data_IF_806850139795
#
_entry.id   IF_806850139795
#
_cell.length_a   1.000
_cell.length_b   1.000
_cell.length_c   1.000
_cell.angle_alpha   90.00
_cell.angle_beta   90.00
_cell.angle_gamma   90.00
#
_symmetry.space_group_name_H-M   'P 1'
#
loop_
_entity.id
_entity.type
_entity.pdbx_description
1 polymer ?
#
# COMPACT_ATOMS: atom_id res chain seq x y z
N UNK A 1 -20.60 33.57 17.60
CA UNK A 1 -20.82 32.49 16.76
C UNK A 1 -20.11 31.71 15.93
N UNK A 2 -19.25 32.67 14.91
CA UNK A 2 -18.24 32.31 14.36
C UNK A 2 -17.28 31.10 14.80
N UNK A 3 -16.58 31.45 15.81
CA UNK A 3 -15.71 30.12 16.35
C UNK A 3 -16.31 28.66 16.41
N UNK A 4 -17.57 28.82 16.77
CA UNK A 4 -18.78 27.66 17.15
C UNK A 4 -18.81 26.62 15.82
N UNK A 5 -18.83 27.63 14.60
CA UNK A 5 -19.17 27.01 13.21
C UNK A 5 -18.33 26.34 12.60
N UNK A 6 -16.78 27.08 12.59
CA UNK A 6 -15.46 26.65 12.23
C UNK A 6 -15.16 24.89 13.01
N UNK A 7 -15.74 25.12 14.51
CA UNK A 7 -15.31 24.06 15.46
C UNK A 7 -16.42 22.83 14.80
N UNK A 8 -17.52 23.10 14.45
CA UNK A 8 -18.44 22.13 13.77
C UNK A 8 -18.29 21.32 12.57
N UNK A 9 -17.59 22.75 12.03
CA UNK A 9 -17.39 22.10 10.08
C UNK A 9 -15.86 21.61 10.67
N UNK A 10 -15.14 21.51 11.44
CA UNK A 10 -13.76 20.80 11.46
C UNK A 10 -14.14 19.72 11.80
N UNK A 11 -15.08 19.29 12.30
CA UNK A 11 -15.51 17.93 13.33
C UNK A 11 -16.20 17.38 12.27
N UNK A 12 -16.91 17.38 11.66
CA UNK A 12 -17.38 17.30 10.07
C UNK A 12 -16.42 16.25 9.32
N UNK A 13 -15.34 17.67 9.01
CA UNK A 13 -14.74 16.80 7.86
C UNK A 13 -13.66 16.17 8.68
N UNK A 14 -13.28 15.73 9.73
CA UNK A 14 -12.42 14.73 10.16
C UNK A 14 -13.54 13.09 10.72
N UNK A 15 -15.02 13.80 10.91
CA UNK A 15 -15.63 12.06 11.06
C UNK A 15 -15.61 11.79 9.97
N UNK A 16 -15.76 12.29 8.74
CA UNK A 16 -15.42 12.05 7.36
C UNK A 16 -14.21 11.36 6.86
N UNK A 17 -13.09 11.55 7.52
CA UNK A 17 -11.71 11.28 7.13
C UNK A 17 -11.79 10.18 7.47
N UNK A 18 -12.63 9.91 8.78
CA UNK A 18 -12.25 8.54 9.61
C UNK A 18 -13.04 7.84 9.17
N UNK A 19 -14.39 8.11 8.77
CA UNK A 19 -14.94 7.13 8.24
C UNK A 19 -14.18 6.43 6.89
N UNK A 20 -14.36 7.66 5.89
CA UNK A 20 -13.61 7.01 5.02
C UNK A 20 -12.49 6.20 4.68
N UNK A 21 -11.52 6.38 5.87
CA UNK A 21 -10.11 6.11 6.55
C UNK A 21 -10.61 4.55 5.95
N UNK A 22 -11.58 4.06 7.30
CA UNK A 22 -11.99 2.86 7.91
C UNK A 22 -12.44 2.01 6.99
N UNK A 23 -13.30 2.52 6.13
CA UNK A 23 -14.42 1.93 4.89
C UNK A 23 -12.79 1.49 3.54
N UNK A 24 -12.22 2.77 3.85
CA UNK A 24 -10.73 2.13 2.53
C UNK A 24 -9.93 0.67 3.63
N UNK A 25 -9.50 1.12 4.63
CA UNK A 25 -8.72 -0.07 5.08
C UNK A 25 -9.81 -1.29 4.95
N UNK A 26 -11.26 -1.37 5.56
CA UNK A 26 -12.03 -2.51 5.36
C UNK A 26 -11.81 -2.85 3.91
N UNK A 27 -12.08 -2.37 2.95
CA UNK A 27 -12.23 -2.78 1.49
C UNK A 27 -10.77 -3.43 0.63
N UNK A 28 -9.96 -2.61 1.65
CA UNK A 28 -8.51 -3.28 1.01
C UNK A 28 -8.01 -4.60 1.61
N UNK A 29 -8.31 -4.84 2.92
CA UNK A 29 -8.23 -6.36 3.81
C UNK A 29 -9.15 -7.29 2.76
N UNK A 30 -10.64 -7.06 2.75
CA UNK A 30 -11.09 -8.04 1.92
C UNK A 30 -10.64 -8.15 0.03
N UNK A 31 -9.70 -7.13 -0.02
CA UNK A 31 -9.26 -7.52 -1.69
C UNK A 31 -7.99 -8.63 -1.35
N UNK A 32 -6.91 -8.12 0.24
CA UNK A 32 -5.75 -8.80 0.52
C UNK A 32 -6.74 -10.69 0.15
N UNK A 33 -7.37 -10.76 0.89
CA UNK A 33 -8.30 -12.07 0.85
C UNK A 33 -8.47 -12.95 -0.51
N UNK A 34 -8.26 -12.23 -1.21
CA UNK A 34 -8.81 -12.39 -2.84
C UNK A 34 -7.58 -12.16 -3.29
N UNK A 35 -6.49 -12.48 -3.46
CA UNK A 35 -5.71 -12.54 -4.13
C UNK A 35 -5.40 -13.29 -5.41
N UNK A 36 -5.18 -12.55 -6.58
CA UNK A 36 -5.14 -13.37 -8.08
C UNK A 36 -3.91 -14.37 -7.97
N UNK A 37 -2.73 -14.16 -7.41
CA UNK A 37 -1.60 -15.03 -6.95
C UNK A 37 -1.51 -14.91 -5.93
N UNK A 38 -1.04 -16.35 -4.95
CA UNK A 38 0.01 -16.10 -3.62
C UNK A 38 1.30 -16.74 -3.87
N UNK A 39 2.80 -15.91 -3.47
CA UNK A 39 3.70 -16.25 -3.79
C UNK A 39 4.23 -17.09 -2.13
N UNK A 40 5.11 -18.12 -2.68
CA UNK A 40 5.39 -19.05 -1.77
C UNK A 40 5.84 -18.48 -0.36
N UNK A 41 6.52 -17.72 -0.19
CA UNK A 41 6.95 -16.89 0.69
C UNK A 41 6.46 -15.78 1.77
N UNK A 42 5.25 -15.73 1.14
CA UNK A 42 4.80 -14.35 0.96
C UNK A 42 4.81 -13.18 -0.45
N UNK A 43 4.22 -12.21 0.08
CA UNK A 43 3.90 -11.42 -1.05
C UNK A 43 2.65 -11.92 -2.18
N UNK A 44 1.71 -11.41 -2.40
CA UNK A 44 0.49 -11.35 -3.42
C UNK A 44 0.55 -10.27 -4.63
N UNK A 45 0.00 -10.88 -5.44
CA UNK A 45 -0.51 -10.00 -7.01
C UNK A 45 -1.85 -9.58 -6.51
N UNK A 46 -2.51 -8.80 -6.00
CA UNK A 46 -4.16 -8.33 -5.81
C UNK A 46 -4.10 -6.52 -5.91
N UNK A 47 -5.02 -6.49 -4.95
CA UNK A 47 -5.72 -5.21 -5.46
C UNK A 47 -5.74 -4.37 -4.09
N UNK A 48 -5.14 -4.77 -2.98
CA UNK A 48 -5.38 -4.28 -1.47
C UNK A 48 -4.91 -2.69 -1.36
N UNK A 49 -3.32 -2.63 -2.23
CA UNK A 49 -3.25 -1.05 -2.24
C UNK A 49 -3.98 0.03 -3.06
N UNK A 50 -4.48 -0.21 -4.02
CA UNK A 50 -5.76 0.54 -4.58
C UNK A 50 -6.21 1.42 -3.61
N UNK A 51 -6.74 1.01 -2.87
CA UNK A 51 -8.16 1.83 -1.58
C UNK A 51 -7.46 2.69 -0.87
N UNK A 52 -5.88 2.46 -0.66
CA UNK A 52 -4.86 2.51 0.08
C UNK A 52 -4.62 3.85 -0.33
N UNK A 53 -4.12 3.57 -1.75
CA UNK A 53 -3.11 5.12 -2.13
C UNK A 53 -4.70 5.97 -2.71
N UNK A 54 -5.91 5.52 -2.95
CA UNK A 54 -6.64 6.51 -3.28
C UNK A 54 -7.15 7.05 -2.06
N UNK A 55 -7.38 6.85 -0.83
CA UNK A 55 -7.52 7.30 0.27
C UNK A 55 -6.40 8.66 0.70
N UNK A 56 -5.04 7.96 0.42
CA UNK A 56 -3.73 9.10 0.28
C UNK A 56 -3.90 10.37 -0.51
N UNK A 57 -4.18 9.79 -1.95
CA UNK A 57 -4.30 11.07 -2.67
C UNK A 57 -5.35 11.98 -2.43
N UNK A 58 -6.28 11.15 -2.03
CA UNK A 58 -7.66 12.38 -1.63
C UNK A 58 -7.31 13.16 -0.32
N UNK A 59 -6.93 12.83 1.00
CA UNK A 59 -6.68 12.97 1.83
C UNK A 59 -5.57 13.61 2.70
N UNK A 60 -4.20 13.44 1.71
CA UNK A 60 -2.48 13.55 1.90
C UNK A 60 -1.94 12.72 2.87
N UNK A 61 -0.91 13.00 2.89
CA UNK A 61 0.08 12.83 3.47
C UNK A 61 0.03 12.33 4.82
N UNK A 62 -0.04 12.89 6.02
CA UNK A 62 -0.78 12.75 7.38
C UNK A 62 -1.67 11.68 7.90
N UNK A 63 -3.25 11.62 7.15
CA UNK A 63 -4.17 10.91 7.18
C UNK A 63 -3.55 9.67 6.45
N UNK A 64 -2.95 9.62 5.27
CA UNK A 64 -2.52 8.23 4.86
C UNK A 64 -1.52 7.42 5.11
N UNK A 65 -0.79 8.25 5.55
CA UNK A 65 0.56 7.15 6.99
C UNK A 65 -0.35 6.49 7.53
N UNK A 66 -1.26 7.47 8.46
CA UNK A 66 -1.99 6.87 9.36
C UNK A 66 -2.87 5.70 9.16
N UNK A 67 -3.66 5.66 7.80
CA UNK A 67 -4.53 4.32 7.53
C UNK A 67 -3.49 3.34 7.00
N UNK A 68 -2.82 3.73 6.17
CA UNK A 68 -1.67 2.83 5.66
C UNK A 68 -1.04 1.81 6.93
N UNK A 69 -0.60 2.40 7.77
CA UNK A 69 -0.13 1.73 9.05
C UNK A 69 -1.38 1.13 9.44
N UNK A 70 -2.27 1.34 9.50
CA UNK A 70 -2.75 0.52 10.32
C UNK A 70 -3.25 -0.64 9.96
N UNK A 71 -3.51 0.00 8.46
CA UNK A 71 -3.32 -1.70 7.45
C UNK A 71 -2.37 -2.88 7.01
N UNK A 72 -1.04 -2.23 7.46
CA UNK A 72 0.21 -2.69 7.72
C UNK A 72 -0.18 -3.63 8.75
N UNK A 73 -0.69 -3.07 9.76
CA UNK A 73 -0.59 -4.12 11.08
C UNK A 73 -1.90 -4.73 11.05
N UNK A 74 -3.06 -4.49 9.98
CA UNK A 74 -3.97 -5.82 10.09
C UNK A 74 -3.99 -6.44 9.00
N UNK A 75 -2.46 -6.73 8.31
CA UNK A 75 -2.42 -7.30 7.34
C UNK A 75 -1.68 -8.46 8.02
N UNK A 76 -0.80 -8.07 9.15
CA UNK A 76 0.50 -8.81 10.22
C UNK A 76 -0.79 -9.66 10.98
N UNK A 77 -1.70 -9.33 11.11
CA UNK A 77 -2.68 -9.86 12.05
C UNK A 77 -3.72 -11.09 11.55
N UNK A 78 -4.31 -10.52 10.59
CA UNK A 78 -4.93 -11.12 9.44
C UNK A 78 -4.07 -12.70 8.63
N UNK A 79 -2.80 -12.06 8.21
CA UNK A 79 -2.42 -13.25 7.03
C UNK A 79 -1.64 -14.47 7.95
N UNK A 80 -1.68 -14.02 9.16
CA UNK A 80 -0.50 -14.68 9.76
C UNK A 80 0.59 -14.67 10.23
N UNK A 81 1.21 -13.92 9.52
CA UNK A 81 2.57 -13.48 9.20
C UNK A 81 3.41 -14.07 8.81
N UNK A 82 3.92 -14.61 7.67
CA UNK A 82 5.36 -15.31 7.89
C UNK A 82 6.46 -14.47 8.00
N UNK A 83 6.93 -14.50 9.24
CA UNK A 83 7.90 -13.41 9.70
C UNK A 83 8.69 -14.05 10.53
N UNK A 84 10.13 -13.84 10.10
CA UNK A 84 11.35 -14.46 10.35
C UNK A 84 11.63 -13.66 12.03
N UNK A 85 10.71 -13.06 12.70
CA UNK A 85 11.03 -12.03 13.97
C UNK A 85 10.52 -10.67 13.68
N UNK A 86 11.08 -9.99 14.87
CA UNK A 86 10.37 -8.77 15.15
C UNK A 86 10.93 -7.52 13.92
N UNK A 87 12.25 -8.08 13.45
CA UNK A 87 12.89 -7.04 12.49
C UNK A 87 11.97 -7.03 11.28
N UNK A 88 11.93 -8.85 10.57
CA UNK A 88 10.64 -8.67 9.56
C UNK A 88 9.34 -8.19 9.81
N UNK A 89 8.64 -8.36 10.97
CA UNK A 89 7.41 -7.99 11.27
C UNK A 89 7.24 -6.48 10.97
N UNK A 90 8.68 -5.79 11.42
CA UNK A 90 8.55 -3.79 11.36
C UNK A 90 8.86 -4.11 9.88
N UNK A 91 9.42 -4.71 9.53
CA UNK A 91 9.86 -4.11 7.86
C UNK A 91 8.80 -4.72 6.65
N UNK A 92 8.46 -5.91 7.27
CA UNK A 92 7.30 -6.08 5.85
C UNK A 92 6.10 -5.64 6.15
N UNK A 93 5.81 -5.68 7.51
CA UNK A 93 4.16 -5.34 7.57
C UNK A 93 3.86 -3.71 7.89
N UNK A 94 4.55 -3.48 8.83
CA UNK A 94 4.60 -1.58 9.50
C UNK A 94 5.09 -0.72 8.61
N UNK A 95 6.75 -0.76 7.89
CA UNK A 95 7.29 0.07 7.28
C UNK A 95 7.08 0.01 5.90
N UNK A 96 7.06 -1.25 5.42
CA UNK A 96 6.52 -1.38 4.23
C UNK A 96 4.74 -1.12 3.48
N UNK A 97 3.89 -0.79 4.43
CA UNK A 97 2.37 -0.54 4.27
C UNK A 97 3.00 1.03 4.45
N UNK A 98 2.94 1.55 5.92
CA UNK A 98 3.08 2.71 6.36
C UNK A 98 3.76 3.73 5.12
N UNK A 99 4.90 3.43 4.30
CA UNK A 99 5.12 4.09 3.41
C UNK A 99 4.30 4.46 1.96
N UNK A 100 3.47 3.64 1.78
CA UNK A 100 2.46 4.31 0.84
C UNK A 100 1.73 5.23 1.13
N UNK A 101 1.78 5.83 2.71
CA UNK A 101 1.34 7.17 2.76
C UNK A 101 1.45 8.20 1.81
N UNK A 102 2.99 7.73 1.38
CA UNK A 102 3.59 9.20 0.59
C UNK A 102 3.35 9.64 -0.30
N UNK A 103 1.91 8.78 -1.42
CA UNK A 103 0.87 8.88 -2.22
C UNK A 103 0.27 10.39 -2.10
N UNK A 104 -0.17 10.35 -0.51
CA UNK A 104 -0.77 11.69 -0.05
C UNK A 104 0.35 13.19 -0.72
N UNK A 105 1.18 13.18 -0.43
CA UNK A 105 2.10 14.11 -1.33
C UNK A 105 2.05 15.15 -2.78
N UNK A 106 1.25 13.56 -3.76
CA UNK A 106 1.05 14.03 -4.89
C UNK A 106 -0.48 13.60 -4.82
N UNK A 107 -1.16 14.56 -4.32
CA UNK A 107 -2.85 14.81 -4.42
C UNK A 107 -3.02 15.12 -5.84
N UNK A 108 -4.15 14.71 -6.14
CA UNK A 108 -4.62 15.18 -7.68
C UNK A 108 -3.60 13.87 -8.78
N UNK A 109 -2.97 13.50 -8.72
CA UNK A 109 -1.80 13.17 -9.80
C UNK A 109 -1.99 11.60 -9.44
N UNK A 110 -2.68 10.86 -9.55
CA UNK A 110 -3.12 9.02 -9.12
C UNK A 110 -2.14 8.35 -9.86
N UNK A 111 -1.32 8.49 -11.04
CA UNK A 111 -0.21 7.71 -11.48
C UNK A 111 0.49 7.77 -11.09
N UNK A 112 1.04 9.41 -10.57
CA UNK A 112 2.49 9.45 -10.20
C UNK A 112 2.97 8.86 -8.35
N UNK A 113 1.28 9.12 -7.84
CA UNK A 113 1.38 8.75 -6.58
C UNK A 113 1.63 7.14 -6.51
N UNK A 114 0.84 6.40 -7.44
CA UNK A 114 0.87 5.23 -7.30
C UNK A 114 2.37 4.69 -7.87
N UNK A 115 3.05 5.29 -8.33
CA UNK A 115 4.27 5.10 -9.19
C UNK A 115 5.20 5.04 -7.63
N UNK A 116 5.20 6.32 -7.05
CA UNK A 116 5.74 6.37 -6.00
C UNK A 116 5.48 5.94 -4.73
N UNK A 117 4.36 5.32 -4.58
CA UNK A 117 4.23 4.81 -3.16
C UNK A 117 4.88 3.14 -3.27
N UNK A 118 4.33 2.40 -4.69
CA UNK A 118 4.63 1.60 -4.82
C UNK A 118 6.16 0.99 -5.14
N UNK A 119 6.77 1.89 -5.74
CA UNK A 119 8.22 2.26 -5.45
C UNK A 119 9.00 2.51 -3.84
N UNK A 120 8.49 3.18 -3.22
CA UNK A 120 8.96 3.16 -1.68
C UNK A 120 8.76 1.82 -1.26
N UNK A 121 7.45 1.22 -1.19
CA UNK A 121 6.93 -0.10 -0.60
C UNK A 121 8.26 -1.05 -1.36
N UNK A 122 8.21 -1.31 -2.72
CA UNK A 122 9.54 -2.14 -3.08
C UNK A 122 10.52 -2.07 -2.82
N UNK A 123 10.64 -0.76 -2.21
CA UNK A 123 12.38 -0.29 -1.21
C UNK A 123 12.51 -1.30 -0.26
N UNK A 124 11.53 -0.95 0.30
CA UNK A 124 11.46 -1.41 2.14
C UNK A 124 11.75 -3.34 1.95
N UNK A 125 10.68 -3.85 0.53
CA UNK A 125 10.91 -5.21 0.80
C UNK A 125 12.06 -5.28 -0.19
N UNK A 126 12.26 -4.78 -0.84
CA UNK A 126 13.90 -5.56 -1.47
C UNK A 126 14.78 -5.23 -0.80
N UNK A 127 15.33 -4.53 0.41
CA UNK A 127 15.79 -4.37 1.21
C UNK A 127 15.89 -5.51 2.64
N UNK A 128 14.86 -5.77 2.94
CA UNK A 128 14.13 -6.46 4.23
C UNK A 128 14.47 -8.21 3.44
N UNK A 129 14.01 -8.62 2.09
CA UNK A 129 14.54 -9.71 1.53
C UNK A 129 15.68 -9.80 1.61
N UNK A 130 16.58 -9.01 0.79
CA UNK A 130 18.19 -9.05 0.87
C UNK A 130 18.92 -9.22 2.13
N UNK A 131 18.10 -8.70 3.38
CA UNK A 131 19.10 -8.91 4.48
C UNK A 131 18.27 -9.95 5.09
N UNK A 132 17.36 -10.04 5.60
CA UNK A 132 16.55 -10.48 6.48
C UNK A 132 16.28 -11.98 6.24
N UNK A 133 15.55 -12.17 5.13
CA UNK A 133 15.16 -13.11 4.59
C UNK A 133 16.53 -13.77 3.61
N UNK A 134 17.88 -13.67 4.01
CA UNK A 134 18.70 -13.97 2.56
C UNK A 134 18.71 -15.29 2.48
N UNK A 135 18.62 -15.97 4.32
CA UNK A 135 19.14 -17.41 4.74
C UNK A 135 17.89 -18.31 3.10
N UNK A 136 17.09 -17.92 2.97
CA UNK A 136 15.36 -18.16 2.59
C UNK A 136 15.84 -18.43 0.91
N UNK A 137 17.29 -18.14 0.76
CA UNK A 137 17.37 -17.47 -1.03
C UNK A 137 17.00 -18.74 -1.94
N UNK A 138 16.42 -19.45 -2.24
CA UNK A 138 16.62 -20.56 -3.41
C UNK A 138 17.83 -20.38 -4.79
N UNK A 139 18.21 -21.77 -4.80
CA UNK A 139 19.39 -21.83 -5.67
C UNK A 139 19.14 -21.32 -7.23
N UNK A 140 17.88 -21.13 -7.48
CA UNK A 140 17.28 -21.08 -8.46
C UNK A 140 16.03 -20.45 -8.61
N UNK A 141 15.84 -19.42 -9.30
CA UNK A 141 14.34 -18.70 -9.06
C UNK A 141 13.87 -18.24 -10.79
N UNK A 142 12.94 -18.52 -11.30
CA UNK A 142 12.66 -18.13 -12.98
C UNK A 142 13.61 -18.69 -14.05
N UNK A 143 14.04 -20.20 -13.56
CA UNK A 143 15.28 -21.01 -14.18
C UNK A 143 16.71 -19.84 -14.26
N UNK A 144 16.84 -19.13 -13.84
CA UNK A 144 18.17 -18.66 -13.53
C UNK A 144 18.78 -18.79 -12.34
N UNK A 145 19.50 -19.01 -11.87
CA UNK A 145 20.73 -19.20 -10.99
C UNK A 145 20.64 -18.32 -10.08
N UNK A 146 20.51 -17.93 -8.52
CA UNK A 146 20.66 -17.07 -7.89
C UNK A 146 22.49 -16.78 -7.48
N UNK A 147 22.54 -15.74 -7.35
CA UNK A 147 23.77 -15.60 -7.30
C UNK A 147 24.33 -15.02 -5.92
N UNK A 148 23.03 -13.45 -5.80
CA UNK A 148 23.04 -13.10 -4.37
C UNK A 148 21.59 -12.75 -3.55
N UNK A 149 21.30 -12.65 -2.75
CA UNK A 149 20.38 -12.16 -2.19
C UNK A 149 19.53 -11.14 -2.13
N UNK A 150 20.29 -10.24 -2.51
CA UNK A 150 20.13 -8.54 -3.52
C UNK A 150 19.29 -8.88 -4.83
N UNK A 151 20.08 -10.28 -5.59
CA UNK A 151 19.25 -10.33 -6.77
C UNK A 151 18.49 -10.76 -6.88
N UNK A 152 18.10 -12.12 -5.83
CA UNK A 152 16.87 -13.11 -6.01
C UNK A 152 15.43 -12.10 -5.07
N UNK A 153 15.88 -11.02 -4.10
CA UNK A 153 15.08 -10.10 -3.59
C UNK A 153 14.48 -9.22 -4.53
N UNK A 154 15.49 -8.64 -5.44
CA UNK A 154 15.03 -8.07 -6.69
C UNK A 154 13.90 -8.42 -7.74
N UNK A 155 14.41 -9.86 -8.26
CA UNK A 155 13.72 -10.36 -8.95
C UNK A 155 12.01 -10.67 -8.17
N UNK A 156 12.47 -10.92 -6.55
CA UNK A 156 10.80 -11.92 -6.22
C UNK A 156 10.27 -10.49 -5.96
N UNK A 157 10.90 -9.45 -4.97
CA UNK A 157 9.54 -8.28 -4.87
C UNK A 157 9.16 -7.66 -6.14
N UNK A 158 10.17 -7.28 -7.02
CA UNK A 158 9.76 -6.83 -8.43
C UNK A 158 8.99 -7.26 -9.63
N UNK A 159 8.86 -8.44 -9.29
CA UNK A 159 7.89 -9.49 -10.00
C UNK A 159 6.14 -8.74 -9.73
N UNK A 160 6.03 -9.61 -8.03
CA UNK A 160 4.97 -8.80 -7.92
C UNK A 160 4.63 -7.66 -7.18
N UNK A 161 5.32 -7.09 -6.84
CA UNK A 161 4.61 -5.56 -6.91
C UNK A 161 4.89 -4.44 -8.26
N UNK A 162 5.51 -5.42 -9.50
CA UNK A 162 5.53 -5.01 -10.56
C UNK A 162 4.28 -5.06 -11.13
N UNK A 163 3.48 -6.45 -11.15
CA UNK A 163 2.10 -6.75 -11.51
C UNK A 163 1.54 -5.66 -11.04
N UNK A 164 1.55 -5.76 -9.29
CA UNK A 164 0.39 -4.87 -8.13
C UNK A 164 0.36 -3.44 -8.83
N UNK A 165 1.46 -2.97 -9.38
CA UNK A 165 1.76 -1.47 -10.03
C UNK A 165 0.86 -0.97 -11.03
N UNK A 166 1.07 -2.64 -11.78
CA UNK A 166 0.28 -2.33 -13.08
C UNK A 166 -1.19 -2.56 -13.29
N UNK A 167 -1.59 -3.30 -12.47
CA UNK A 167 -2.81 -3.61 -11.62
C UNK A 167 -3.69 -1.97 -11.15
N UNK A 168 -3.21 -1.34 -10.27
CA UNK A 168 -3.55 -0.30 -9.71
C UNK A 168 -3.61 1.06 -11.26
N UNK A 169 -2.31 1.38 -11.82
CA UNK A 169 -2.80 1.91 -12.71
C UNK A 169 -3.85 1.38 -13.86
N UNK A 170 -3.86 0.34 -14.32
CA UNK A 170 -5.04 -0.49 -14.71
C UNK A 170 -6.57 0.32 -14.43
N UNK A 171 -6.49 0.02 -13.46
CA UNK A 171 -8.02 0.18 -12.56
C UNK A 171 -8.04 1.73 -12.40
N UNK A 172 -6.86 2.78 -12.34
CA UNK A 172 -7.47 3.73 -12.20
C UNK A 172 -7.35 4.47 -13.60
N UNK A 173 -6.92 3.57 -14.37
CA UNK A 173 -6.86 4.41 -15.90
C UNK A 173 -8.78 4.19 -16.05
N UNK A 174 -9.06 2.89 -15.79
CA UNK A 174 -10.39 2.59 -16.23
C UNK A 174 -11.84 3.75 -15.74
N UNK A 175 -10.79 3.94 -14.49
CA UNK A 175 -11.77 4.51 -13.61
C UNK A 175 -11.64 6.18 -13.42
N UNK A 176 -10.95 6.40 -14.08
CA UNK A 176 -10.47 7.65 -13.98
C UNK A 176 -11.45 8.64 -14.34
N UNK A 177 -12.22 8.25 -15.77
CA UNK A 177 -13.31 9.06 -16.52
C UNK A 177 -14.51 9.61 -15.57
N UNK A 178 -14.64 8.22 -14.98
CA UNK A 178 -16.04 8.15 -14.21
C UNK A 178 -15.95 9.22 -12.90
N UNK A 179 -14.86 8.58 -11.96
CA UNK A 179 -14.89 8.96 -10.52
C UNK A 179 -13.83 10.03 -10.17
N UNK A 180 -13.55 11.06 -11.14
CA UNK A 180 -12.41 12.10 -11.51
C UNK A 180 -12.58 13.20 -10.93
N UNK A 181 -13.89 13.47 -10.21
CA UNK A 181 -14.18 14.49 -9.18
C UNK A 181 -13.89 13.91 -7.57
N UNK A 182 -13.76 12.77 -7.46
CA UNK A 182 -13.78 11.84 -6.32
C UNK A 182 -12.55 12.19 -5.91
N UNK A 183 -11.59 11.05 -7.14
CA UNK A 183 -9.96 11.26 -6.96
C UNK A 183 -9.96 12.57 -6.85
N UNK A 184 -10.26 13.72 -7.68
CA UNK A 184 -9.60 15.11 -7.19
C UNK A 184 -9.97 15.81 -5.82
N UNK A 185 -10.86 14.66 -4.79
CA UNK A 185 -11.35 15.24 -3.64
C UNK A 185 -12.36 16.50 -3.94
N UNK A 186 -12.52 17.19 -4.69
CA UNK A 186 -13.91 17.94 -4.93
C UNK A 186 -15.00 17.88 -4.61
N UNK A 187 -15.51 16.66 -3.89
CA UNK A 187 -16.32 16.67 -3.08
C UNK A 187 -16.35 16.35 -1.30
N UNK A 188 -15.14 16.70 -0.92
CA UNK A 188 -14.36 17.23 0.02
C UNK A 188 -14.06 18.47 0.89
N UNK A 189 -14.14 19.46 -0.50
CA UNK A 189 -13.72 20.74 -0.38
C UNK A 189 -14.85 21.68 -0.18
#
# INVERSE_FOLDING_TARGET
MEKKTRAVVNWHYRLRQLCEGAIMIAVAEILSFLPLYKLPWGGSIDFAMLPIILFCVRWGFGPGMLVSATHGILQMLFEGGIAIGWQSILGDFLIAYAVLGVAGLFRGKFCLATVVACAARFTVHYVVGATIWAEYMPETFFGMTMTTPWFYSLLYNGFYMGLDLLLCLLVFALMSKAMRPYFLGKDIE
#
